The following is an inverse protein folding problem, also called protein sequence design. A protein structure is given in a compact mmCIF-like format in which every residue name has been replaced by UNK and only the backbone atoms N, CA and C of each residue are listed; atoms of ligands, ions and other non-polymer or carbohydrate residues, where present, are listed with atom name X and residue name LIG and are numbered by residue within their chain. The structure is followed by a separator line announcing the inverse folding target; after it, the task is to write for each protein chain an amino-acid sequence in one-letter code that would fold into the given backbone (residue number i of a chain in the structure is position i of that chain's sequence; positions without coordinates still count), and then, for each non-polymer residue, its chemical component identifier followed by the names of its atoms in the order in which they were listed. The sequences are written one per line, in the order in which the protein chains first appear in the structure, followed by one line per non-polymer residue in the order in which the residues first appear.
data_IF_838145821801
#
_entry.id   IF_838145821801
#
_cell.length_a   1.000
_cell.length_b   1.000
_cell.length_c   1.000
_cell.angle_alpha   90.00
_cell.angle_beta   90.00
_cell.angle_gamma   90.00
#
_symmetry.space_group_name_H-M   'P 1'
#
loop_
_entity.id
_entity.type
_entity.pdbx_description
1 polymer ?
#
# COMPACT_ATOMS: atom_id res chain seq x y z
N UNK A 1 24.94 -19.41 21.17
CA UNK A 1 24.19 -17.96 21.15
C UNK A 1 23.22 -17.75 20.45
N UNK A 2 22.77 -16.91 21.05
CA UNK A 2 21.12 -16.52 20.23
C UNK A 2 21.35 -15.39 19.70
N UNK A 3 21.16 -15.12 17.70
CA UNK A 3 20.99 -14.62 17.12
C UNK A 3 20.44 -12.64 17.80
N UNK A 4 21.32 -12.05 17.66
CA UNK A 4 20.75 -10.50 18.14
C UNK A 4 19.22 -10.22 17.20
N UNK A 5 18.44 -9.42 17.68
CA UNK A 5 17.42 -9.01 17.23
C UNK A 5 17.72 -7.99 16.13
N UNK A 6 18.49 -7.52 15.42
CA UNK A 6 18.91 -6.90 14.18
C UNK A 6 18.77 -7.85 13.36
N UNK A 7 19.39 -9.06 13.28
CA UNK A 7 20.10 -10.00 12.45
C UNK A 7 18.33 -10.92 12.27
N UNK A 8 17.91 -10.95 13.40
CA UNK A 8 16.71 -11.71 13.54
C UNK A 8 15.67 -11.20 12.08
N UNK A 9 15.72 -9.91 12.36
CA UNK A 9 15.19 -8.98 11.50
C UNK A 9 15.13 -8.74 10.27
N UNK A 10 16.75 -8.47 9.98
CA UNK A 10 17.40 -8.90 8.68
C UNK A 10 16.93 -10.29 7.73
N UNK A 11 16.81 -11.22 8.53
CA UNK A 11 16.59 -12.80 8.03
C UNK A 11 15.14 -13.23 7.79
N UNK A 12 14.49 -12.30 8.04
CA UNK A 12 12.79 -12.31 8.51
C UNK A 12 12.33 -11.51 7.44
N UNK A 13 12.90 -10.39 6.80
CA UNK A 13 13.05 -9.53 5.85
C UNK A 13 13.48 -9.87 4.55
N UNK A 14 14.68 -10.61 4.37
CA UNK A 14 15.27 -11.49 3.35
C UNK A 14 13.94 -12.67 3.01
N UNK A 15 13.79 -13.59 3.98
CA UNK A 15 12.31 -14.61 3.55
C UNK A 15 11.41 -14.01 3.00
N UNK A 16 10.52 -12.77 3.56
CA UNK A 16 9.79 -12.28 2.93
C UNK A 16 10.11 -11.73 1.87
N UNK A 17 11.46 -11.58 0.98
CA UNK A 17 11.26 -10.85 -0.10
C UNK A 17 11.69 -11.90 -1.39
N UNK A 18 12.34 -13.28 -0.10
CA UNK A 18 12.29 -14.20 -1.55
C UNK A 18 10.72 -14.84 -1.89
N UNK A 19 9.89 -15.10 -1.06
CA UNK A 19 8.64 -15.60 -0.55
C UNK A 19 7.46 -14.34 -1.27
N UNK A 20 8.14 -13.15 -2.29
CA UNK A 20 7.07 -12.29 -2.95
C UNK A 20 6.16 -11.72 -1.75
N UNK A 21 6.66 -11.71 -0.36
CA UNK A 21 5.75 -11.20 0.58
C UNK A 21 5.43 -9.81 0.55
N UNK A 22 6.84 -9.17 0.18
CA UNK A 22 7.20 -7.25 0.65
C UNK A 22 6.04 -6.79 -0.11
N UNK A 23 5.28 -5.91 0.93
CA UNK A 23 4.17 -4.86 0.55
C UNK A 23 5.13 -3.62 0.64
N UNK A 24 4.56 -2.82 -0.30
CA UNK A 24 4.68 -1.63 -0.99
C UNK A 24 3.28 -0.77 -0.79
N UNK A 25 3.32 0.40 0.06
CA UNK A 25 2.29 1.36 0.12
C UNK A 25 2.33 2.45 -1.20
N UNK A 26 1.14 2.60 -1.88
CA UNK A 26 1.02 3.61 -2.85
C UNK A 26 0.44 4.75 -2.07
N UNK A 27 0.68 6.01 -2.30
CA UNK A 27 0.27 7.49 -1.66
C UNK A 27 -0.98 7.62 -2.66
N UNK A 28 -2.10 7.91 -2.57
CA UNK A 28 -3.11 8.74 -3.26
C UNK A 28 -3.25 9.79 -3.73
N UNK A 29 -2.54 10.88 -4.63
CA UNK A 29 -2.68 12.20 -4.50
C UNK A 29 -3.88 12.96 -4.84
N UNK A 30 -4.95 12.40 -5.71
CA UNK A 30 -6.40 12.89 -5.80
C UNK A 30 -7.52 12.19 -6.34
N UNK A 31 -8.32 11.91 -5.80
CA UNK A 31 -9.43 11.32 -5.84
C UNK A 31 -10.51 12.39 -6.54
N UNK A 32 -11.04 11.05 -7.96
CA UNK A 32 -12.30 11.95 -8.37
C UNK A 32 -13.29 11.05 -8.78
N UNK A 33 -14.41 10.93 -8.03
CA UNK A 33 -15.25 9.82 -8.11
C UNK A 33 -14.57 8.39 -8.03
N UNK A 34 -14.86 7.70 -8.45
CA UNK A 34 -13.86 6.08 -8.92
C UNK A 34 -12.35 5.97 -8.83
N UNK A 35 -12.15 7.64 -9.97
CA UNK A 35 -10.36 7.56 -10.28
C UNK A 35 -9.69 7.70 -9.21
N UNK A 36 -8.35 7.95 -9.22
CA UNK A 36 -7.64 7.86 -8.26
C UNK A 36 -6.13 8.20 -9.16
N UNK A 37 -5.43 9.45 -8.84
CA UNK A 37 -4.18 9.84 -9.13
C UNK A 37 -3.16 9.24 -8.02
N UNK A 38 -2.23 8.10 -8.42
CA UNK A 38 -1.28 7.43 -7.75
C UNK A 38 0.32 7.63 -8.63
N UNK A 39 1.18 8.03 -8.00
CA UNK A 39 2.23 8.44 -8.93
C UNK A 39 2.54 8.89 -10.49
N UNK A 40 1.31 10.39 -10.09
CA UNK A 40 0.98 11.01 -11.64
C UNK A 40 -0.01 10.26 -12.16
N UNK A 41 -0.07 9.29 -12.20
CA UNK A 41 -1.47 8.42 -13.44
C UNK A 41 -2.30 8.44 -12.54
N UNK A 42 -3.44 8.62 -13.29
CA UNK A 42 -4.86 8.49 -13.51
C UNK A 42 -5.69 7.08 -13.40
N UNK A 43 -5.95 6.48 -12.39
CA UNK A 43 -6.15 4.84 -12.65
C UNK A 43 -8.00 4.87 -12.58
N UNK A 44 -8.65 3.50 -12.68
CA UNK A 44 -9.72 3.14 -11.84
C UNK A 44 -9.50 2.42 -10.64
N UNK A 45 -10.00 3.22 -9.94
CA UNK A 45 -10.10 2.69 -8.31
C UNK A 45 -11.17 1.26 -8.17
N UNK A 46 -10.65 0.26 -7.73
CA UNK A 46 -11.22 -1.23 -7.43
C UNK A 46 -10.94 -1.47 -5.70
N UNK A 47 -9.66 -0.83 -5.18
CA UNK A 47 -9.81 -1.05 -4.24
C UNK A 47 -9.99 -0.22 -2.79
N UNK A 48 -11.07 0.61 -2.91
CA UNK A 48 -11.35 0.87 -2.26
C UNK A 48 -12.45 0.31 -1.37
N UNK A 49 -13.24 1.33 -0.23
CA UNK A 49 -14.13 0.93 0.72
C UNK A 49 -15.67 1.90 0.48
N UNK A 50 -15.52 2.67 -0.73
CA UNK A 50 -16.19 3.98 -0.55
C UNK A 50 -17.59 3.18 -1.83
N UNK A 51 -18.12 2.52 -1.22
CA UNK A 51 -19.45 1.71 -2.19
C UNK A 51 -20.13 2.84 -2.85
N UNK A 52 -20.20 3.81 -1.54
CA UNK A 52 -21.57 4.91 -2.47
C UNK A 52 -21.21 5.81 -2.41
N UNK A 53 -20.19 6.12 -2.58
CA UNK A 53 -19.35 7.63 -3.44
C UNK A 53 -18.96 8.76 -2.24
N UNK A 54 -19.64 8.55 -1.31
CA UNK A 54 -19.70 9.68 -0.40
C UNK A 54 -18.22 10.27 0.31
N UNK A 55 -16.76 9.66 0.18
CA UNK A 55 -15.98 10.18 0.60
C UNK A 55 -15.25 11.50 0.21
N UNK A 56 -15.58 11.95 -0.85
CA UNK A 56 -15.58 13.06 -1.64
C UNK A 56 -16.25 14.02 -1.16
N UNK A 57 -17.50 13.89 0.20
CA UNK A 57 -18.17 15.06 0.16
C UNK A 57 -17.32 15.87 1.55
N UNK A 58 -16.88 15.70 1.79
CA UNK A 58 -16.27 16.50 3.23
C UNK A 58 -14.69 17.04 3.24
N UNK A 59 -14.47 16.93 1.74
CA UNK A 59 -12.94 17.50 1.57
C UNK A 59 -12.82 18.97 1.06
#
# INVERSE_FOLDING_TARGET
MRPRLHERVAAARAQRAEQARTRVRRSVTRRDGVRLEVDGHWLTGFCGNDYLGLAQQFQ
#
